data_IF_264503435161
#
_entry.id   IF_264503435161
#
_cell.length_a   1.000
_cell.length_b   1.000
_cell.length_c   1.000
_cell.angle_alpha   90.00
_cell.angle_beta   90.00
_cell.angle_gamma   90.00
#
_symmetry.space_group_name_H-M   'P 1'
#
loop_
_entity.id
_entity.type
_entity.pdbx_description
1 polymer ?
#
# COMPACT_ATOMS: atom_id res chain seq x y z
N UNK A 1 8.39 -20.64 19.47
CA UNK A 1 9.34 -20.95 19.63
C UNK A 1 9.56 -22.61 19.60
N UNK A 2 8.74 -23.05 20.67
CA UNK A 2 9.00 -24.96 20.76
C UNK A 2 8.14 -25.56 19.70
N UNK A 3 7.19 -24.82 19.36
CA UNK A 3 6.60 -25.29 18.04
C UNK A 3 7.08 -25.16 16.37
N UNK A 4 7.83 -24.62 16.66
CA UNK A 4 8.47 -24.90 15.28
C UNK A 4 9.48 -25.93 15.28
N UNK A 5 9.67 -26.19 16.23
CA UNK A 5 10.74 -27.35 16.70
C UNK A 5 10.28 -29.16 16.69
N UNK A 6 8.51 -28.89 16.98
CA UNK A 6 8.21 -29.98 17.17
C UNK A 6 7.71 -30.80 15.75
N UNK A 7 7.72 -29.29 14.91
CA UNK A 7 6.98 -29.50 13.28
C UNK A 7 7.44 -28.89 12.45
N UNK A 8 8.89 -29.10 11.97
CA UNK A 8 9.78 -28.20 10.94
C UNK A 8 8.55 -28.18 10.03
N UNK A 9 8.10 -27.22 9.68
CA UNK A 9 6.80 -26.84 8.35
C UNK A 9 8.08 -27.34 7.28
N UNK A 10 7.18 -28.25 6.16
CA UNK A 10 7.62 -28.40 4.87
C UNK A 10 7.99 -27.20 3.89
N UNK A 11 9.54 -27.35 3.46
CA UNK A 11 10.24 -26.71 2.85
C UNK A 11 9.31 -25.16 2.10
N UNK A 12 9.44 -24.19 2.29
CA UNK A 12 8.26 -23.50 1.67
C UNK A 12 9.51 -23.33 0.26
N UNK A 13 7.96 -23.62 -0.68
CA UNK A 13 8.04 -23.81 -2.11
C UNK A 13 7.76 -22.46 -2.51
N UNK A 14 9.05 -22.13 -3.26
CA UNK A 14 9.74 -20.69 -3.72
C UNK A 14 8.27 -20.23 -4.85
N UNK A 15 7.74 -19.11 -4.44
CA UNK A 15 6.43 -19.16 -5.48
C UNK A 15 6.34 -18.95 -7.14
N UNK A 16 5.76 -19.26 -7.73
CA UNK A 16 5.36 -20.13 -8.80
C UNK A 16 5.86 -18.02 -10.07
N UNK A 17 6.44 -18.24 -11.01
CA UNK A 17 6.69 -16.94 -11.87
C UNK A 17 5.30 -15.87 -12.28
N UNK A 18 4.50 -16.38 -12.11
CA UNK A 18 2.86 -15.36 -11.48
C UNK A 18 3.09 -14.74 -10.36
N UNK A 19 3.57 -15.65 -9.32
CA UNK A 19 3.29 -14.25 -8.07
C UNK A 19 4.77 -13.43 -8.28
N UNK A 20 5.94 -14.32 -8.42
CA UNK A 20 6.89 -12.93 -8.35
C UNK A 20 6.99 -11.99 -9.54
N UNK A 21 5.68 -12.02 -10.69
CA UNK A 21 5.36 -11.25 -11.49
C UNK A 21 4.68 -10.27 -10.74
N UNK A 22 3.32 -10.57 -9.64
CA UNK A 22 2.81 -9.73 -8.92
C UNK A 22 3.75 -9.27 -8.35
N UNK A 23 4.66 -9.53 -7.47
CA UNK A 23 5.53 -9.23 -6.32
C UNK A 23 6.44 -8.02 -7.08
N UNK A 24 6.98 -8.22 -8.41
CA UNK A 24 7.74 -6.94 -9.29
C UNK A 24 6.20 -6.40 -9.35
N UNK A 25 5.32 -6.15 -9.95
CA UNK A 25 3.82 -4.69 -9.99
C UNK A 25 3.76 -4.15 -8.64
N UNK A 26 3.90 -4.98 -7.32
CA UNK A 26 3.84 -4.30 -6.17
C UNK A 26 4.93 -3.89 -5.72
N UNK A 27 5.90 -3.63 -5.81
CA UNK A 27 7.22 -3.09 -5.62
C UNK A 27 7.32 -2.30 -6.71
N UNK A 28 7.16 -2.18 -8.05
CA UNK A 28 7.04 -0.86 -9.02
C UNK A 28 5.98 -0.09 -8.11
N UNK A 29 4.74 -0.30 -8.17
CA UNK A 29 3.83 1.01 -7.56
C UNK A 29 4.38 1.36 -5.97
N UNK A 30 5.22 0.87 -5.24
CA UNK A 30 5.71 1.15 -3.95
C UNK A 30 6.12 2.09 -4.45
N UNK A 31 7.18 2.00 -5.16
CA UNK A 31 8.33 3.11 -5.98
C UNK A 31 7.76 3.96 -6.48
N UNK A 32 6.25 4.26 -7.18
CA UNK A 32 5.93 5.20 -8.18
C UNK A 32 5.35 5.82 -6.81
N UNK A 33 4.87 5.36 -5.74
CA UNK A 33 4.44 5.56 -4.70
C UNK A 33 5.16 6.65 -3.94
N UNK A 34 6.33 6.17 -3.49
CA UNK A 34 7.30 6.87 -2.69
C UNK A 34 7.85 8.37 -3.43
N UNK A 35 8.22 8.00 -4.83
CA UNK A 35 8.46 9.30 -5.49
C UNK A 35 6.75 10.77 -6.30
N UNK A 36 5.79 10.05 -5.88
CA UNK A 36 4.71 10.89 -5.80
C UNK A 36 4.23 11.62 -4.66
N UNK A 37 4.41 10.55 -3.71
CA UNK A 37 4.47 11.55 -1.84
C UNK A 37 5.07 12.87 -2.02
N UNK A 38 5.85 13.57 -3.27
CA UNK A 38 6.40 14.58 -2.52
C UNK A 38 5.42 15.59 -3.77
N UNK A 39 5.34 15.15 -4.87
CA UNK A 39 4.64 16.24 -5.72
C UNK A 39 2.82 16.44 -5.27
N UNK A 40 2.64 15.01 -5.15
CA UNK A 40 1.06 15.02 -5.07
C UNK A 40 0.49 15.09 -3.91
N UNK A 41 1.17 15.09 -2.41
CA UNK A 41 0.86 15.00 -1.17
C UNK A 41 0.63 13.56 -0.91
N UNK A 42 0.08 13.21 0.10
CA UNK A 42 -0.15 12.08 0.79
C UNK A 42 -1.55 11.29 0.36
N UNK A 43 -2.49 11.88 0.10
CA UNK A 43 -3.91 11.09 -0.23
C UNK A 43 -4.06 10.57 -1.64
N UNK A 44 -3.52 11.24 -2.10
CA UNK A 44 -4.01 10.79 -3.70
C UNK A 44 -2.52 9.47 -4.17
N UNK A 45 -1.34 9.66 -3.65
CA UNK A 45 -0.48 8.69 -4.14
C UNK A 45 -1.02 7.10 -3.02
N UNK A 46 -1.33 7.56 -1.85
CA UNK A 46 -1.90 6.48 -1.23
C UNK A 46 -2.94 5.42 -1.42
N UNK A 47 -4.30 6.57 -1.76
CA UNK A 47 -5.40 5.93 -2.58
C UNK A 47 -5.09 4.99 -3.17
N UNK A 48 -3.76 5.38 -4.66
CA UNK A 48 -4.06 4.71 -5.93
C UNK A 48 -3.40 3.51 -5.56
N UNK A 49 -2.06 3.75 -4.68
CA UNK A 49 -1.35 2.39 -4.42
C UNK A 49 -1.90 1.50 -3.62
N UNK A 50 -2.58 2.06 -2.41
CA UNK A 50 -3.65 0.74 -1.67
C UNK A 50 -4.43 0.09 -2.39
N UNK A 51 -5.25 1.05 -3.64
CA UNK A 51 -5.88 0.16 -4.39
C UNK A 51 -5.25 -0.55 -5.35
N UNK A 52 -4.81 -0.09 -5.74
CA UNK A 52 -3.51 -0.62 -6.85
C UNK A 52 -3.38 -2.03 -6.23
N UNK A 53 -2.47 -2.28 -5.41
CA UNK A 53 -2.46 -3.27 -3.74
C UNK A 53 -3.42 -4.29 -3.79
N UNK A 54 -4.62 -3.65 -3.02
CA UNK A 54 -5.67 -4.07 -3.01
C UNK A 54 -6.35 -5.37 -3.96
N UNK A 55 -6.22 -4.39 -5.41
CA UNK A 55 -6.68 -5.32 -6.48
C UNK A 55 -5.69 -5.98 -7.18
N UNK A 56 -4.54 -6.11 -6.76
CA UNK A 56 -3.73 -7.75 -7.11
C UNK A 56 -3.59 -8.81 -6.49
N UNK A 57 -4.27 -8.49 -4.96
CA UNK A 57 -5.11 -9.53 -3.60
C UNK A 57 -6.47 -10.30 -3.78
N UNK A 58 -7.14 -9.28 -4.80
CA UNK A 58 -8.60 -9.78 -5.06
C UNK A 58 -8.76 -8.94 -6.41
N UNK A 59 -8.72 -9.14 -7.47
CA UNK A 59 -8.81 -8.39 -8.41
C UNK A 59 -10.66 -8.46 -8.42
N UNK A 60 -11.35 -7.07 -7.78
CA UNK A 60 -12.75 -6.73 -7.60
C UNK A 60 -12.44 -5.17 -7.07
N UNK A 61 -12.44 -4.83 -8.59
CA UNK A 61 -12.42 -2.97 -8.93
C UNK A 61 -13.31 -2.09 -7.32
N UNK A 62 -14.21 -2.39 -7.54
CA UNK A 62 -14.99 -1.87 -6.33
C UNK A 62 -14.76 -2.25 -5.21
N UNK A 63 -14.96 -2.82 -4.23
CA UNK A 63 -13.67 -3.26 -3.22
C UNK A 63 -12.07 -3.02 -3.25
N UNK A 64 -11.50 -2.52 -3.85
CA UNK A 64 -10.62 -2.20 -3.87
C UNK A 64 -9.99 -0.65 -4.02
N UNK A 65 -11.34 0.16 -4.96
CA UNK A 65 -11.10 1.46 -4.76
C UNK A 65 -11.54 1.70 -3.24
N UNK A 66 -12.85 1.38 -2.85
CA UNK A 66 -13.68 1.70 -1.44
C UNK A 66 -12.20 1.83 -0.09
N UNK A 67 -11.09 0.19 -0.37
CA UNK A 67 -10.11 -0.30 0.23
C UNK A 67 -9.28 1.41 0.41
N UNK A 68 -8.56 1.80 -0.78
CA UNK A 68 -7.97 2.63 -1.00
C UNK A 68 -8.22 3.99 -0.35
N UNK A 69 -9.74 4.15 -1.03
CA UNK A 69 -10.26 5.54 -0.22
C UNK A 69 -9.90 5.14 1.25
N UNK A 70 -10.80 4.25 1.80
CA UNK A 70 -10.57 4.09 3.39
C UNK A 70 -9.01 3.81 3.81
N UNK A 71 -7.78 3.51 3.32
CA UNK A 71 -6.71 3.78 3.98
C UNK A 71 -6.49 4.88 3.69
N UNK A 72 -6.12 5.65 2.68
CA UNK A 72 -5.97 7.48 2.47
C UNK A 72 -6.08 7.79 3.66
N UNK A 73 -7.74 7.69 3.30
CA UNK A 73 -7.82 9.00 4.52
C UNK A 73 -7.91 8.28 6.07
N UNK A 74 -8.05 7.24 6.21
CA UNK A 74 -7.64 7.14 7.60
C UNK A 74 -6.46 7.12 8.18
N UNK A 75 -5.34 6.06 7.12
CA UNK A 75 -3.82 6.87 7.72
C UNK A 75 -3.65 8.18 7.54
N UNK A 76 -4.10 9.21 6.84
CA UNK A 76 -4.05 10.82 6.56
C UNK A 76 -4.41 11.60 8.23
N UNK A 77 -5.27 11.23 8.72
CA UNK A 77 -6.08 11.53 9.87
C UNK A 77 -5.33 10.49 11.08
N UNK A 78 -4.84 9.79 11.13
CA UNK A 78 -4.03 9.18 12.64
C UNK A 78 -2.68 9.92 12.47
N UNK A 79 -2.26 9.75 11.02
CA UNK A 79 -0.77 10.69 10.85
C UNK A 79 -0.69 12.46 11.00
N UNK A 80 -1.58 12.76 10.60
CA UNK A 80 -1.90 14.48 10.87
C UNK A 80 -2.80 14.75 12.30
N UNK A 81 -3.44 13.82 13.09
CA UNK A 81 -4.09 14.22 14.05
C UNK A 81 -3.49 13.80 15.40
N UNK A 82 -3.51 12.20 15.48
CA UNK A 82 -3.13 11.44 16.04
C UNK A 82 -1.62 11.87 16.47
N UNK A 83 -0.63 11.49 15.66
CA UNK A 83 0.40 11.85 15.72
C UNK A 83 0.92 13.16 15.14
N UNK A 84 0.14 14.10 15.27
CA UNK A 84 0.39 15.58 15.07
C UNK A 84 2.29 15.88 13.68
N UNK A 85 1.91 14.97 12.30
CA UNK A 85 2.78 15.21 11.52
C UNK A 85 2.80 16.35 10.52
N UNK A 86 3.68 16.78 9.84
CA UNK A 86 3.07 17.87 9.03
C UNK A 86 2.77 17.74 7.64
N UNK A 87 1.92 16.24 7.60
CA UNK A 87 1.47 15.86 6.39
C UNK A 87 0.39 16.85 5.02
N UNK A 88 1.09 16.63 4.26
CA UNK A 88 -0.09 17.40 3.37
C UNK A 88 -0.65 16.55 2.99
N UNK A 89 -1.97 16.98 2.83
CA UNK A 89 -2.98 16.13 1.88
C UNK A 89 -2.92 15.89 0.34
N UNK A 90 -2.99 17.50 0.05
CA UNK A 90 -2.90 17.50 -1.89
C UNK A 90 -1.57 18.20 -2.10
N UNK A 91 -1.29 18.27 -3.80
CA UNK A 91 -0.18 18.51 -4.08
C UNK A 91 -0.20 19.91 -3.94
N UNK A 92 1.10 20.47 -3.86
CA UNK A 92 1.36 21.86 -3.55
C UNK A 92 0.67 22.61 -4.32
N UNK A 93 0.51 22.63 -5.90
CA UNK A 93 0.72 23.42 -6.50
C UNK A 93 -1.37 23.73 -6.25
N UNK A 94 -2.04 22.67 -5.70
CA UNK A 94 -3.27 23.01 -5.21
C UNK A 94 -3.44 23.79 -3.89
N UNK A 95 -2.73 24.13 -3.39
CA UNK A 95 -2.52 24.88 -1.91
C UNK A 95 -1.92 26.16 -2.20
N UNK A 96 -1.62 26.90 -2.90
CA UNK A 96 -1.18 27.74 -3.19
C UNK A 96 0.11 28.13 -2.77
#
# INVERSE_FOLDING_TARGET
GATMVMRPDAEPAWPGPATLLRLAIATVILVAYAYALKPLGFLLPTAIASAALSYQIRPKLRQSVVIGLGLAVGLFLIFKYALGLGLFALPRWLMG
#
